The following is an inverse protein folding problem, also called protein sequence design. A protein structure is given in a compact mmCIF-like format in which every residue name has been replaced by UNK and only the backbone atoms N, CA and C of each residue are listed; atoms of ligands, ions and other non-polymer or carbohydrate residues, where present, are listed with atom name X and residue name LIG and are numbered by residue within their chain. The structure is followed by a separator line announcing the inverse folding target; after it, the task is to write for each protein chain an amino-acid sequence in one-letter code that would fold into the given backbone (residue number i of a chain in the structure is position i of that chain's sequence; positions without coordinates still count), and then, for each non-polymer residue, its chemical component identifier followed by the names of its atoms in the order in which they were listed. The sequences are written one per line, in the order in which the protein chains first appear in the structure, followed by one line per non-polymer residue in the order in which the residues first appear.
data_IF_731299637452
#
_entry.id   IF_731299637452
#
_cell.length_a   1.000
_cell.length_b   1.000
_cell.length_c   1.000
_cell.angle_alpha   90.00
_cell.angle_beta   90.00
_cell.angle_gamma   90.00
#
_symmetry.space_group_name_H-M   'P 1'
#
loop_
_entity.id
_entity.type
_entity.pdbx_description
1 polymer ?
#
# COMPACT_ATOMS: atom_id res chain seq x y z
N UNK A 1 11.53 6.49 15.35
CA UNK A 1 11.31 7.25 13.64
C UNK A 1 9.59 8.08 14.18
N UNK A 2 10.05 8.87 13.86
CA UNK A 2 8.53 9.64 13.46
C UNK A 2 7.63 9.56 12.77
N UNK A 3 6.13 9.59 13.01
CA UNK A 3 5.28 10.04 12.13
C UNK A 3 4.86 10.44 11.62
N UNK A 4 4.31 10.85 10.28
CA UNK A 4 4.38 12.09 9.52
C UNK A 4 2.76 11.45 9.05
N UNK A 5 1.68 12.02 9.29
CA UNK A 5 0.51 12.17 9.29
C UNK A 5 -0.38 13.36 8.06
N UNK A 6 -1.05 13.14 6.83
CA UNK A 6 -1.19 14.04 6.04
C UNK A 6 -2.40 14.83 6.22
N UNK A 7 -2.43 15.78 6.41
CA UNK A 7 -3.15 17.14 6.88
C UNK A 7 -4.76 16.58 5.62
N UNK A 8 -5.94 17.28 6.23
CA UNK A 8 -7.11 17.14 5.01
C UNK A 8 -6.26 17.04 3.53
N UNK A 9 -6.65 17.19 2.55
CA UNK A 9 -6.30 17.68 1.26
C UNK A 9 -4.73 18.10 0.85
N UNK A 10 -3.67 17.44 1.41
CA UNK A 10 -2.72 17.60 1.18
C UNK A 10 -2.31 16.57 -0.09
N UNK A 11 -1.65 17.10 -0.87
CA UNK A 11 -1.76 16.45 -2.15
C UNK A 11 -0.61 15.27 -1.60
N UNK A 12 -0.55 13.74 -2.01
CA UNK A 12 -0.69 12.40 -1.46
C UNK A 12 0.96 12.41 -2.52
N UNK A 13 1.62 12.92 -3.47
CA UNK A 13 2.58 12.68 -4.50
C UNK A 13 3.84 14.18 -3.77
N UNK A 14 3.25 15.23 -3.20
CA UNK A 14 4.18 15.89 -2.77
C UNK A 14 4.31 15.52 -1.22
N UNK A 15 2.97 15.26 -0.31
CA UNK A 15 3.83 14.21 1.04
C UNK A 15 4.47 13.10 1.01
N UNK A 16 4.41 12.40 0.05
CA UNK A 16 5.41 11.25 -0.22
C UNK A 16 6.76 12.42 -1.04
N UNK A 17 7.04 12.56 -1.45
CA UNK A 17 8.11 13.09 -2.44
C UNK A 17 9.48 12.54 -1.76
N UNK A 18 9.96 12.77 -0.68
CA UNK A 18 11.08 12.41 0.25
C UNK A 18 11.29 10.66 -0.24
N UNK A 19 10.21 9.86 0.32
CA UNK A 19 9.80 8.67 0.11
C UNK A 19 9.94 8.28 -1.74
N UNK A 20 9.38 9.09 -2.66
CA UNK A 20 9.68 8.92 -4.26
C UNK A 20 11.30 9.16 -4.09
N UNK A 21 11.67 9.71 -3.71
CA UNK A 21 13.28 10.37 -4.61
C UNK A 21 14.29 9.42 -3.46
N UNK A 22 13.71 8.91 -2.84
CA UNK A 22 14.66 7.69 -2.36
C UNK A 22 15.04 6.79 -3.26
N UNK A 23 14.01 6.35 -4.36
CA UNK A 23 13.43 5.28 -5.07
C UNK A 23 14.78 5.66 -5.95
N UNK A 24 16.15 5.70 -6.36
CA UNK A 24 17.06 5.26 -7.68
C UNK A 24 16.83 5.25 -8.77
N UNK A 25 15.82 3.92 -9.36
CA UNK A 25 15.87 3.80 -10.50
C UNK A 25 14.71 4.73 -10.86
N UNK A 26 14.55 5.39 -11.97
CA UNK A 26 13.90 6.64 -12.53
C UNK A 26 12.56 6.11 -12.78
N UNK A 27 12.19 4.70 -13.70
CA UNK A 27 11.33 3.98 -14.28
C UNK A 27 10.69 3.89 -13.27
N UNK A 28 10.98 2.75 -11.89
CA UNK A 28 10.33 2.32 -10.08
C UNK A 28 9.96 3.60 -9.35
N UNK A 29 10.60 4.58 -9.82
CA UNK A 29 10.20 5.74 -9.09
C UNK A 29 8.62 6.02 -9.79
N UNK A 30 8.76 6.62 -11.37
CA UNK A 30 7.68 6.59 -11.82
C UNK A 30 6.50 5.60 -11.59
N UNK A 31 6.57 4.08 -11.84
CA UNK A 31 5.71 3.18 -11.27
C UNK A 31 5.24 3.49 -9.73
N UNK A 32 6.23 3.60 -8.84
CA UNK A 32 5.53 4.13 -7.46
C UNK A 32 4.42 4.99 -7.12
N UNK A 33 5.38 6.16 -7.67
CA UNK A 33 4.72 7.50 -7.90
C UNK A 33 2.96 6.93 -8.63
N UNK A 34 2.75 6.18 -9.52
CA UNK A 34 1.39 5.55 -10.26
C UNK A 34 0.73 4.56 -9.29
N UNK A 35 1.19 4.16 -8.32
CA UNK A 35 0.57 3.34 -7.51
C UNK A 35 0.29 4.18 -6.02
N UNK A 36 0.65 5.05 -5.42
CA UNK A 36 -0.13 5.81 -4.51
C UNK A 36 -1.30 6.78 -5.62
N UNK A 37 -1.09 7.64 -6.35
CA UNK A 37 -1.84 8.30 -7.05
C UNK A 37 -3.15 7.54 -7.48
N UNK A 38 -2.74 6.25 -7.78
CA UNK A 38 -3.99 5.03 -8.33
C UNK A 38 -4.80 5.29 -7.36
N UNK A 39 -4.33 4.78 -5.68
CA UNK A 39 -4.88 4.39 -4.99
C UNK A 39 -5.76 5.43 -4.28
N UNK A 40 -4.94 6.73 -4.08
CA UNK A 40 -5.90 8.15 -3.42
C UNK A 40 -7.04 8.02 -4.69
N UNK A 41 -6.77 8.03 -5.59
CA UNK A 41 -7.88 8.33 -7.16
C UNK A 41 -8.84 7.14 -6.88
N UNK A 42 -8.87 6.08 -6.38
CA UNK A 42 -9.64 4.89 -6.06
C UNK A 42 -10.41 4.86 -5.04
N UNK A 43 -9.71 5.13 -3.55
CA UNK A 43 -10.16 5.34 -2.29
C UNK A 43 -9.60 7.02 -1.76
N UNK A 44 -10.50 7.72 -2.40
CA UNK A 44 -10.29 9.33 -2.05
C UNK A 44 -10.84 9.73 -0.16
N UNK A 45 -11.66 8.10 0.33
CA UNK A 45 -11.73 8.57 1.61
C UNK A 45 -10.56 7.86 2.37
N UNK A 46 -10.14 7.62 1.96
CA UNK A 46 -8.49 7.49 2.35
C UNK A 46 -7.72 8.08 3.27
N UNK A 47 -6.99 7.79 4.22
CA UNK A 47 -6.36 9.01 4.76
C UNK A 47 -4.80 8.64 4.60
N UNK A 48 -3.84 9.21 4.61
CA UNK A 48 -2.71 8.36 4.25
C UNK A 48 -1.50 9.06 5.52
N UNK A 49 -0.24 8.63 5.57
CA UNK A 49 0.46 8.97 6.63
C UNK A 49 2.20 8.41 6.10
N UNK A 50 3.09 8.98 6.76
CA UNK A 50 4.25 7.88 6.68
C UNK A 50 4.71 7.25 8.14
N UNK A 51 5.24 5.97 7.86
CA UNK A 51 5.84 5.67 9.12
C UNK A 51 6.37 4.45 8.81
N UNK A 52 7.04 4.02 9.88
CA UNK A 52 8.41 3.01 9.57
C UNK A 52 8.93 3.02 8.04
N UNK A 53 9.42 4.49 7.48
CA UNK A 53 9.97 4.32 6.25
C UNK A 53 8.71 3.82 5.15
N UNK A 54 7.33 4.29 5.50
CA UNK A 54 6.42 3.48 4.31
C UNK A 54 5.42 4.29 3.87
N UNK A 55 5.12 4.80 2.85
CA UNK A 55 3.58 5.22 2.62
C UNK A 55 2.51 3.76 3.35
N UNK A 56 1.56 4.73 4.10
CA UNK A 56 0.78 4.51 4.57
C UNK A 56 -0.82 4.45 4.32
N UNK A 57 -1.42 3.99 3.93
CA UNK A 57 -2.99 4.07 3.91
C UNK A 57 -3.99 4.13 4.81
N UNK A 58 -4.67 4.64 5.25
CA UNK A 58 -6.02 4.49 6.23
C UNK A 58 -6.86 4.68 6.16
N UNK A 59 -8.06 4.29 7.22
CA UNK A 59 -9.35 4.74 7.17
C UNK A 59 -10.02 4.49 8.40
N UNK A 60 -10.56 5.73 8.79
CA UNK A 60 -11.14 6.21 9.99
C UNK A 60 -9.72 5.80 11.35
N UNK A 61 -8.26 5.85 10.74
CA UNK A 61 -7.37 6.19 11.59
C UNK A 61 -6.76 4.31 11.82
N UNK A 62 -7.18 3.12 11.43
CA UNK A 62 -6.70 2.52 10.82
C UNK A 62 -5.77 1.96 9.96
N UNK A 63 -4.97 0.82 9.68
CA UNK A 63 -4.11 0.63 9.04
C UNK A 63 -5.13 -0.31 7.52
N UNK A 64 -4.70 0.17 6.14
CA UNK A 64 -5.12 -0.64 5.17
C UNK A 64 -4.12 -1.13 4.51
N UNK A 65 -3.09 -0.37 3.82
CA UNK A 65 -2.26 -1.17 3.19
C UNK A 65 -0.80 -0.65 3.13
N UNK A 66 0.08 -0.74 3.44
CA UNK A 66 1.38 -0.10 3.09
C UNK A 66 2.14 -0.78 2.18
N UNK A 67 3.29 0.31 1.89
CA UNK A 67 4.02 0.14 0.32
C UNK A 67 5.41 0.39 0.75
N UNK A 68 6.86 -0.87 0.42
CA UNK A 68 7.82 -0.40 0.63
C UNK A 68 8.86 -1.33 -0.64
N UNK A 69 9.60 -0.04 -1.11
CA UNK A 69 10.23 -0.55 -2.12
C UNK A 69 11.65 -1.34 -2.30
N UNK A 70 11.79 -2.25 -2.70
CA UNK A 70 13.43 -2.84 -3.10
C UNK A 70 13.91 -2.93 -4.52
N UNK A 71 15.22 -3.64 -4.79
CA UNK A 71 15.81 -3.23 -5.77
C UNK A 71 15.06 -4.00 -6.86
N UNK A 72 14.77 -5.15 -6.75
CA UNK A 72 13.92 -5.65 -7.88
C UNK A 72 11.96 -5.86 -7.98
N UNK A 73 11.95 -5.18 -6.86
CA UNK A 73 10.07 -5.23 -6.48
C UNK A 73 9.66 -4.42 -5.56
N UNK A 74 8.29 -3.68 -5.77
CA UNK A 74 7.54 -3.54 -4.74
C UNK A 74 6.65 -4.08 -3.66
N UNK A 75 6.68 -4.23 -2.29
CA UNK A 75 5.97 -4.77 -2.13
C UNK A 75 4.63 -4.29 -1.57
N UNK A 76 3.57 -5.10 -1.16
CA UNK A 76 2.24 -4.31 -0.33
C UNK A 76 2.44 -5.09 0.58
N UNK A 77 1.82 -4.66 2.08
CA UNK A 77 1.32 -4.91 3.41
C UNK A 77 0.13 -4.98 3.61
N UNK A 78 -0.96 -6.10 3.33
CA UNK A 78 -2.29 -5.55 3.75
C UNK A 78 -2.72 -6.59 4.95
N UNK A 79 -1.95 -6.23 6.14
CA UNK A 79 -1.89 -7.41 7.28
C UNK A 79 -1.75 -8.72 7.16
N UNK A 80 -1.63 -9.65 7.67
CA UNK A 80 -1.93 -11.22 8.02
C UNK A 80 -2.88 -11.13 7.24
N UNK A 81 -4.29 -10.94 7.82
CA UNK A 81 -5.25 -11.54 7.48
C UNK A 81 -5.77 -11.15 5.89
N UNK A 82 -5.25 -10.39 5.60
CA UNK A 82 -5.01 -10.00 4.44
C UNK A 82 -4.65 -11.00 2.80
N UNK A 83 -3.37 -11.32 3.50
CA UNK A 83 -2.40 -12.56 2.79
C UNK A 83 -3.50 -13.79 2.86
N UNK A 84 -4.03 -13.91 4.36
CA UNK A 84 -4.87 -15.05 3.96
C UNK A 84 -5.78 -15.06 3.36
N UNK A 85 -6.87 -13.91 2.92
CA UNK A 85 -7.71 -13.78 2.48
C UNK A 85 -7.58 -14.44 1.14
N UNK A 86 -6.40 -14.05 0.56
CA UNK A 86 -6.02 -13.66 -0.97
C UNK A 86 -4.94 -14.56 -1.48
N UNK A 87 -4.82 -15.65 -0.65
CA UNK A 87 -3.79 -16.63 -0.93
C UNK A 87 -4.02 -17.46 -2.19
N UNK A 88 -5.49 -17.86 -2.19
CA UNK A 88 -5.19 -18.52 -3.19
C UNK A 88 -5.08 -17.36 -4.94
N UNK A 89 -5.28 -16.32 -4.80
CA UNK A 89 -5.05 -15.55 -5.64
C UNK A 89 -3.88 -14.85 -6.23
N UNK A 90 -2.88 -15.17 -5.06
CA UNK A 90 -1.66 -14.82 -4.70
C UNK A 90 -1.29 -15.67 -5.61
N UNK A 91 -1.30 -16.89 -5.51
CA UNK A 91 -0.98 -18.69 -5.97
C UNK A 91 -1.15 -18.78 -7.43
N UNK A 92 -2.18 -19.02 -7.49
CA UNK A 92 -3.15 -18.61 -9.01
C UNK A 92 -2.34 -17.38 -9.98
N UNK A 93 -1.74 -16.26 -9.65
CA UNK A 93 -1.08 -15.36 -10.45
C UNK A 93 0.12 -15.20 -10.46
N UNK A 94 0.92 -16.42 -9.79
CA UNK A 94 2.40 -16.86 -9.70
C UNK A 94 3.20 -15.18 -8.90
N UNK A 95 2.19 -15.13 -7.94
CA UNK A 95 3.06 -13.44 -6.84
C UNK A 95 4.03 -14.16 -5.91
N UNK A 96 4.91 -13.61 -5.52
CA UNK A 96 6.20 -13.97 -4.52
C UNK A 96 5.36 -13.29 -3.37
N UNK A 97 5.12 -14.16 -2.09
CA UNK A 97 4.64 -12.89 -0.91
C UNK A 97 5.29 -14.01 0.23
N UNK A 98 5.12 -13.25 1.05
CA UNK A 98 5.28 -14.06 2.48
C UNK A 98 4.31 -13.92 3.26
N UNK A 99 5.01 -13.82 4.68
CA UNK A 99 3.69 -13.99 6.11
C UNK A 99 2.83 -12.88 5.87
N UNK A 100 3.44 -11.77 5.54
CA UNK A 100 3.14 -10.19 5.44
C UNK A 100 2.90 -9.59 4.65
N UNK A 101 3.38 -9.73 3.60
CA UNK A 101 3.75 -9.07 2.37
C UNK A 101 3.83 -9.71 1.27
N UNK A 102 3.47 -9.17 0.07
CA UNK A 102 3.64 -9.70 -1.61
C UNK A 102 4.06 -8.84 -1.84
N UNK A 103 4.72 -9.33 -3.03
CA UNK A 103 6.20 -8.65 -3.66
C UNK A 103 5.25 -8.53 -5.18
N UNK A 104 5.81 -7.38 -5.70
CA UNK A 104 5.60 -6.61 -7.22
C UNK A 104 6.42 -6.55 -7.82
N UNK A 105 6.86 -7.74 -9.02
CA UNK A 105 8.22 -7.14 -9.95
C UNK A 105 8.50 -5.81 -10.53
N UNK A 106 9.20 -5.02 -10.56
CA UNK A 106 9.18 -3.86 -11.35
C UNK A 106 8.58 -3.60 -12.88
N UNK A 107 9.28 -5.23 -13.38
CA UNK A 107 9.13 -5.28 -14.99
C UNK A 107 7.99 -6.03 -15.13
N UNK A 108 6.86 -6.26 -14.21
CA UNK A 108 6.17 -6.56 -14.70
C UNK A 108 4.27 -5.71 -14.37
N UNK A 109 4.08 -5.62 -15.30
CA UNK A 109 1.98 -4.93 -14.81
C UNK A 109 1.55 -4.89 -13.24
N UNK A 110 1.34 -3.63 -13.21
CA UNK A 110 1.09 -3.77 -11.08
C UNK A 110 -0.47 -4.38 -11.63
N UNK A 111 -1.02 -5.48 -10.64
CA UNK A 111 -2.17 -6.10 -10.52
C UNK A 111 -3.28 -4.70 -9.94
N UNK A 112 -3.30 -3.96 -10.72
CA UNK A 112 -4.25 -2.96 -9.26
C UNK A 112 -5.66 -3.57 -9.58
N UNK A 113 -6.58 -4.57 -10.74
CA UNK A 113 -7.46 -5.11 -10.08
C UNK A 113 -7.42 -5.89 -8.41
N UNK A 114 -6.54 -6.72 -8.32
CA UNK A 114 -6.17 -7.35 -7.21
C UNK A 114 -6.39 -6.38 -6.18
N UNK A 115 -5.43 -5.37 -6.34
CA UNK A 115 -4.96 -4.07 -5.45
C UNK A 115 -6.27 -3.82 -4.93
N UNK A 116 -6.92 -3.26 -5.77
CA UNK A 116 -8.40 -2.81 -5.87
C UNK A 116 -9.36 -3.99 -5.35
N UNK A 117 -9.01 -4.92 -4.91
CA UNK A 117 -9.61 -6.24 -3.91
C UNK A 117 -9.35 -6.14 -2.47
N UNK A 118 -7.79 -5.97 -2.54
CA UNK A 118 -7.50 -6.13 -1.35
C UNK A 118 -7.53 -5.35 -0.27
N UNK A 119 -7.74 -3.90 -0.80
CA UNK A 119 -7.64 -2.75 -0.73
C UNK A 119 -9.58 -2.52 -0.09
N UNK A 120 -10.24 -2.88 -0.80
CA UNK A 120 -11.82 -3.45 -0.68
C UNK A 120 -12.00 -4.70 0.56
N UNK A 121 -11.50 -5.03 0.87
CA UNK A 121 -11.91 -6.22 1.45
C UNK A 121 -11.20 -5.61 3.28
N UNK A 122 -10.35 -4.90 3.01
CA UNK A 122 -9.70 -4.42 4.46
C UNK A 122 -10.42 -3.55 4.80
N UNK A 123 -11.16 -2.72 4.09
CA UNK A 123 -12.10 -1.37 4.57
C UNK A 123 -13.15 -1.65 4.83
N UNK A 124 -14.03 -2.89 4.71
CA UNK A 124 -15.23 -3.68 5.07
C UNK A 124 -14.93 -4.11 6.05
N UNK A 125 -13.76 -5.26 6.03
CA UNK A 125 -13.65 -6.37 7.48
C UNK A 125 -13.29 -5.39 8.62
N UNK A 126 -12.15 -4.24 8.57
CA UNK A 126 -12.13 -3.09 9.64
C UNK A 126 -13.03 -1.96 9.87
N UNK A 127 -14.23 -1.86 9.33
CA UNK A 127 -15.32 -0.60 9.18
C UNK A 127 -15.62 -0.59 11.22
N UNK A 128 -15.23 -1.63 11.84
CA UNK A 128 -15.66 -1.12 13.41
C UNK A 128 -13.92 -1.46 13.92
N UNK A 129 -13.18 -1.17 13.43
CA UNK A 129 -11.97 -1.03 13.87
C UNK A 129 -11.32 -0.52 14.53
N UNK A 130 -11.52 0.06 15.16
CA UNK A 130 -10.40 1.61 16.08
C UNK A 130 -9.18 1.81 16.54
N UNK A 131 -8.44 0.42 16.48
CA UNK A 131 -6.91 0.45 16.59
C UNK A 131 -6.38 0.54 15.32
N UNK A 132 -5.00 0.78 15.27
CA UNK A 132 -4.08 0.73 13.69
C UNK A 132 -4.34 -0.45 13.52
N UNK A 133 -3.62 -1.76 14.17
CA UNK A 133 -3.85 -2.45 13.79
C UNK A 133 -4.80 -3.39 14.01
N UNK A 134 -5.08 -4.80 13.35
CA UNK A 134 -6.60 -5.25 14.31
C UNK A 134 -5.68 -6.34 15.42
N UNK A 135 -6.48 -6.81 16.05
CA UNK A 135 -6.16 -7.51 17.30
C UNK A 135 -6.69 -8.79 17.15
#
# INVERSE_FOLDING_TARGET
MATRIAEPGEPIIEFFADWLDGISNPTNRVIAERILAWVHEEFPDLGYRFAWKQPMFTHHGTFIIGFSPATNHISFAPERAGIVKWEPQLKQRGLSYGKMMVRLPWDQPIPFDLLRDVIAFNIDDKRDVTSFWRK
#
